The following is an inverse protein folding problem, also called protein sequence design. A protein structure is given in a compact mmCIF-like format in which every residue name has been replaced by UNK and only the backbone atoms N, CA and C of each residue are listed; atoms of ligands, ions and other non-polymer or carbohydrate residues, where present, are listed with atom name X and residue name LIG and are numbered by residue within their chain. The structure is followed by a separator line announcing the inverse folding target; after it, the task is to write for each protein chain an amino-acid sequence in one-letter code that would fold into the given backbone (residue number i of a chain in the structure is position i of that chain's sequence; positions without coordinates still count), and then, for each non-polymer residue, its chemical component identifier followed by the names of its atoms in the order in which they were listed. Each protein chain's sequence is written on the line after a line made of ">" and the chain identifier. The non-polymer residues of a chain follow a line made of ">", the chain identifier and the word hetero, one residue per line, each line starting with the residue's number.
data_IF_746088640233
#
_entry.id   IF_746088640233
#
_cell.length_a   1.000
_cell.length_b   1.000
_cell.length_c   1.000
_cell.angle_alpha   90.00
_cell.angle_beta   90.00
_cell.angle_gamma   90.00
#
_symmetry.space_group_name_H-M   'P 1'
#
loop_
_entity.id
_entity.type
_entity.pdbx_description
1 polymer ?
#
# COMPACT_ATOMS: atom_id res chain seq x y z
N UNK A 1 21.94 -16.65 -3.67
CA UNK A 1 20.70 -15.68 -4.21
C UNK A 1 20.00 -14.92 -3.12
N UNK A 2 19.56 -13.54 -3.39
CA UNK A 2 18.68 -13.00 -1.86
C UNK A 2 17.27 -13.73 -1.68
N UNK A 3 16.76 -14.11 -0.55
CA UNK A 3 15.35 -14.16 -0.10
C UNK A 3 14.72 -12.59 -0.44
N UNK A 4 14.41 -12.69 -1.54
CA UNK A 4 13.71 -11.02 -1.52
C UNK A 4 12.36 -11.40 -0.67
N UNK A 5 11.55 -12.86 -0.04
CA UNK A 5 10.37 -12.88 0.24
C UNK A 5 10.77 -12.14 1.64
N UNK A 6 11.87 -12.57 2.23
CA UNK A 6 12.40 -12.38 3.39
C UNK A 6 12.70 -10.76 3.40
N UNK A 7 13.33 -10.47 2.58
CA UNK A 7 13.64 -8.40 2.10
C UNK A 7 12.67 -7.88 2.17
N UNK A 8 11.31 -8.36 1.79
CA UNK A 8 10.29 -7.26 1.12
C UNK A 8 9.37 -7.49 2.95
N UNK A 9 9.31 -8.35 3.82
CA UNK A 9 8.88 -8.27 5.14
C UNK A 9 9.74 -7.15 5.92
N UNK A 10 10.84 -7.40 5.71
CA UNK A 10 12.06 -6.59 6.38
C UNK A 10 11.96 -4.79 5.74
N UNK A 11 11.55 -4.90 4.50
CA UNK A 11 11.58 -3.55 3.71
C UNK A 11 10.05 -2.92 4.49
N UNK A 12 9.25 -3.74 4.37
CA UNK A 12 7.96 -3.04 5.04
C UNK A 12 7.73 -2.72 6.56
N UNK A 13 8.61 -3.35 7.33
CA UNK A 13 9.10 -3.46 9.19
C UNK A 13 9.64 -2.12 9.22
N UNK A 14 10.39 -1.90 8.30
CA UNK A 14 11.82 -0.90 8.40
C UNK A 14 11.28 0.61 7.70
N UNK A 15 9.90 0.03 7.03
CA UNK A 15 9.00 1.96 6.01
C UNK A 15 8.09 2.08 7.49
N UNK A 16 8.08 1.30 8.50
CA UNK A 16 6.77 1.69 9.41
C UNK A 16 5.84 0.74 9.37
N UNK A 17 5.86 -0.12 8.30
CA UNK A 17 5.33 -1.50 8.55
C UNK A 17 3.76 -1.37 8.29
N UNK A 18 3.09 -2.18 8.61
CA UNK A 18 1.50 -2.08 8.65
C UNK A 18 0.61 -0.28 9.13
N UNK A 19 0.80 -0.64 10.39
CA UNK A 19 0.53 1.33 11.25
C UNK A 19 0.44 2.32 9.63
N UNK A 20 1.59 2.42 8.71
CA UNK A 20 2.07 3.44 8.06
C UNK A 20 1.18 3.16 7.15
N UNK A 21 1.27 2.02 6.57
CA UNK A 21 0.21 1.63 5.43
C UNK A 21 -1.20 1.61 5.70
N UNK A 22 -1.74 1.45 6.81
CA UNK A 22 -3.63 1.66 7.04
C UNK A 22 -3.56 3.70 7.26
N UNK A 23 -2.49 3.98 7.89
CA UNK A 23 -2.62 5.16 7.98
C UNK A 23 -2.51 6.20 6.48
N UNK A 24 -1.85 5.45 5.39
CA UNK A 24 -1.74 5.78 4.03
C UNK A 24 -3.14 5.69 3.60
N UNK A 25 -3.76 4.35 3.48
CA UNK A 25 -5.00 4.16 3.17
C UNK A 25 -6.09 5.39 3.30
N UNK A 26 -6.40 5.30 4.77
CA UNK A 26 -7.01 6.10 5.39
C UNK A 26 -7.24 7.42 4.96
N UNK A 27 -5.95 8.18 4.73
CA UNK A 27 -5.75 9.63 4.64
C UNK A 27 -5.81 10.02 2.67
N UNK A 28 -5.70 8.60 2.10
CA UNK A 28 -5.54 8.64 0.37
C UNK A 28 -6.93 8.62 -0.37
N UNK A 29 -7.39 7.28 0.43
CA UNK A 29 -9.04 7.32 0.00
C UNK A 29 -10.45 7.87 -0.35
N UNK A 30 -10.04 8.78 1.16
CA UNK A 30 -11.15 10.33 0.90
C UNK A 30 -10.59 11.61 -0.55
N UNK A 31 -9.78 11.16 -0.72
CA UNK A 31 -8.97 12.28 -1.94
C UNK A 31 -9.45 11.93 -2.94
N UNK A 32 -9.91 10.39 -3.59
CA UNK A 32 -10.85 10.12 -4.72
C UNK A 32 -11.97 10.25 -5.10
N UNK A 33 -12.20 11.01 -6.35
CA UNK A 33 -13.15 11.33 -6.70
C UNK A 33 -14.44 10.09 -6.80
N UNK A 34 -15.41 10.72 -6.02
CA UNK A 34 -16.82 9.40 -6.05
C UNK A 34 -16.85 8.59 -6.66
N UNK A 35 -17.10 9.47 -8.16
CA UNK A 35 -17.48 9.13 -9.79
C UNK A 35 -16.07 7.86 -10.50
N UNK A 36 -15.02 8.22 -9.77
CA UNK A 36 -13.90 7.23 -10.37
C UNK A 36 -14.36 5.58 -10.05
N UNK A 37 -14.22 5.52 -11.03
CA UNK A 37 -13.78 3.39 -11.62
C UNK A 37 -13.11 3.04 -11.41
N UNK A 38 -11.93 3.03 -10.88
CA UNK A 38 -10.68 2.37 -10.87
C UNK A 38 -9.66 3.30 -10.33
N UNK A 39 -9.52 2.77 -9.39
CA UNK A 39 -7.98 3.31 -8.56
C UNK A 39 -6.61 2.58 -9.26
N UNK A 40 -5.32 3.18 -9.52
CA UNK A 40 -4.13 2.75 -10.12
C UNK A 40 -3.13 3.01 -8.99
N UNK A 41 -2.81 2.25 -8.19
CA UNK A 41 -1.48 1.86 -7.37
C UNK A 41 0.10 2.02 -8.28
N UNK A 42 0.44 2.79 -8.74
CA UNK A 42 1.80 3.62 -9.51
C UNK A 42 2.99 3.11 -8.41
N UNK A 43 3.79 2.29 -8.73
CA UNK A 43 5.21 1.62 -7.84
C UNK A 43 4.73 1.20 -6.31
N UNK A 44 3.70 0.53 -6.49
CA UNK A 44 3.33 -0.55 -5.41
C UNK A 44 4.16 -1.09 -4.31
N UNK A 45 5.23 -1.17 -5.07
CA UNK A 45 6.33 -1.85 -4.01
C UNK A 45 5.92 -3.57 -3.65
N UNK A 46 5.80 -3.91 -2.21
CA UNK A 46 5.61 -4.78 -2.13
C UNK A 46 3.68 -5.08 -1.83
N UNK A 47 2.90 -4.17 -2.32
CA UNK A 47 1.34 -3.91 -2.27
C UNK A 47 0.89 -3.84 -0.50
N UNK A 48 1.45 -2.86 0.48
CA UNK A 48 1.40 -3.10 1.82
C UNK A 48 0.14 -2.09 1.87
N UNK A 49 0.51 -0.99 0.67
CA UNK A 49 -0.60 0.24 0.90
C UNK A 49 -1.85 -0.61 0.24
N UNK A 50 -1.73 -0.78 -1.11
CA UNK A 50 -2.75 -1.35 -2.11
C UNK A 50 -3.67 -2.28 -1.18
N UNK A 51 -3.07 -3.13 -0.84
CA UNK A 51 -4.04 -4.30 -0.01
C UNK A 51 -4.70 -3.19 1.29
N UNK A 52 -4.85 -2.12 1.62
CA UNK A 52 -5.62 -1.61 2.85
C UNK A 52 -6.61 -0.99 1.98
N UNK A 53 -6.42 -0.16 0.35
CA UNK A 53 -7.41 0.04 -0.28
C UNK A 53 -8.67 -0.44 -0.83
N UNK A 54 -10.01 -0.35 0.01
CA UNK A 54 -11.40 -0.89 -0.28
C UNK A 54 -12.41 -0.38 -1.82
N UNK A 55 -11.04 -0.27 -2.94
CA UNK A 55 -12.08 0.28 -3.91
C UNK A 55 -11.03 -0.32 -5.24
N UNK A 56 -12.10 -0.50 -6.02
CA UNK A 56 -11.68 -1.21 -7.94
C UNK A 56 -10.42 -0.03 -8.31
#
# INVERSE_FOLDING_TARGET
>A
MLDYDLEAVRYDATRGGEPRARAAADALLPLVPGTARTLLDLACGTGIVTRRLTRP
#
